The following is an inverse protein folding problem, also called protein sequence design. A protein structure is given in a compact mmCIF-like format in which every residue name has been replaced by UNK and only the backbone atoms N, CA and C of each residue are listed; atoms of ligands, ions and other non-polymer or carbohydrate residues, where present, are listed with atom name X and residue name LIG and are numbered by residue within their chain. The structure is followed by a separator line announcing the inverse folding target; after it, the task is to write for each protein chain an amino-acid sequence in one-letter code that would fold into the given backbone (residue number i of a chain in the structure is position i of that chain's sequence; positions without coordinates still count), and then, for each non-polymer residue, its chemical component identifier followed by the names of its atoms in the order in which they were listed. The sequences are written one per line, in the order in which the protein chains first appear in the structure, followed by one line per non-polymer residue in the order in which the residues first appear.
data_IF_113085031986
#
_entry.id   IF_113085031986
#
_cell.length_a   1.000
_cell.length_b   1.000
_cell.length_c   1.000
_cell.angle_alpha   90.00
_cell.angle_beta   90.00
_cell.angle_gamma   90.00
#
_symmetry.space_group_name_H-M   'P 1'
#
loop_
_entity.id
_entity.type
_entity.pdbx_description
1 polymer ?
#
# COMPACT_ATOMS: atom_id res chain seq x y z
N UNK A 1 17.38 -11.60 -3.81
CA UNK A 1 18.44 -10.99 -2.50
C UNK A 1 17.75 -10.37 -1.38
N UNK A 2 16.79 -9.66 -1.53
CA UNK A 2 16.02 -9.51 -0.40
C UNK A 2 14.33 -9.58 -0.32
N UNK A 3 13.94 -11.57 0.17
CA UNK A 3 12.80 -11.98 -0.69
C UNK A 3 11.40 -11.45 0.69
N UNK A 4 12.10 -11.15 2.04
CA UNK A 4 11.37 -11.05 3.43
C UNK A 4 11.12 -9.24 3.27
N UNK A 5 11.88 -8.74 2.39
CA UNK A 5 11.81 -7.31 2.61
C UNK A 5 11.44 -6.27 1.27
N UNK A 6 10.99 -6.99 0.39
CA UNK A 6 10.64 -6.55 -0.86
C UNK A 6 9.49 -7.13 -1.75
N UNK A 7 8.40 -6.80 -1.81
CA UNK A 7 7.07 -7.04 -2.51
C UNK A 7 6.53 -6.48 -3.42
N UNK A 8 5.50 -6.29 -4.01
CA UNK A 8 4.92 -5.55 -4.90
C UNK A 8 3.63 -5.10 -4.71
N UNK A 9 3.10 -4.00 -5.11
CA UNK A 9 2.07 -3.65 -5.12
C UNK A 9 1.53 -3.57 -6.33
N UNK A 10 0.01 -4.47 -6.87
CA UNK A 10 -0.02 -4.66 -8.05
C UNK A 10 -1.70 -3.95 -8.18
N UNK A 11 -1.96 -3.14 -9.41
CA UNK A 11 -3.22 -3.06 -9.38
C UNK A 11 -3.60 -3.57 -10.85
N UNK A 12 -5.19 -2.91 -11.23
CA UNK A 12 -6.09 -3.52 -12.21
C UNK A 12 -5.09 -3.37 -13.48
N UNK A 13 -4.19 -1.98 -13.56
CA UNK A 13 -3.71 -1.84 -14.89
C UNK A 13 -1.84 -2.66 -15.18
N UNK A 14 -1.82 -3.37 -14.17
CA UNK A 14 -0.28 -3.88 -14.16
C UNK A 14 -0.77 -5.38 -14.12
N UNK A 15 -1.79 -5.85 -13.54
CA UNK A 15 -1.83 -7.70 -13.19
C UNK A 15 -1.49 -8.19 -13.87
N UNK A 16 -2.64 -7.88 -15.58
CA UNK A 16 -1.90 -8.82 -16.67
C UNK A 16 -0.47 -8.85 -16.95
N UNK A 17 -0.04 -8.29 -16.66
CA UNK A 17 1.48 -7.96 -17.20
C UNK A 17 2.27 -8.68 -16.05
N UNK A 18 1.94 -9.09 -14.75
CA UNK A 18 2.60 -9.04 -13.41
C UNK A 18 2.93 -10.41 -13.61
N UNK A 19 4.03 -11.00 -12.94
CA UNK A 19 4.55 -12.13 -12.72
C UNK A 19 4.65 -12.51 -11.32
N UNK A 20 3.76 -13.06 -10.56
CA UNK A 20 3.77 -13.66 -9.68
C UNK A 20 4.32 -14.77 -8.94
N UNK A 21 5.48 -14.51 -8.23
CA UNK A 21 6.61 -15.49 -7.48
C UNK A 21 6.37 -15.73 -6.22
N UNK A 22 6.38 -17.35 -6.09
CA UNK A 22 5.48 -17.84 -4.59
C UNK A 22 6.44 -16.95 -3.53
N UNK A 23 7.72 -16.90 -3.73
CA UNK A 23 8.38 -16.39 -2.70
C UNK A 23 8.45 -14.60 -2.68
N UNK A 24 7.57 -13.83 -3.36
CA UNK A 24 7.60 -12.57 -3.49
C UNK A 24 6.32 -11.99 -2.76
N UNK A 25 6.05 -11.99 -1.45
CA UNK A 25 4.45 -11.39 -1.21
C UNK A 25 4.45 -10.17 -2.10
N UNK A 26 3.18 -9.91 -2.36
CA UNK A 26 2.18 -8.50 -2.51
C UNK A 26 1.17 -8.39 -1.94
N UNK A 27 0.71 -7.10 -2.25
CA UNK A 27 -0.40 -6.42 -1.75
C UNK A 27 -1.38 -5.84 -3.03
N UNK A 28 -2.45 -5.70 -2.99
CA UNK A 28 -3.26 -5.27 -4.40
C UNK A 28 -4.09 -3.80 -3.81
N UNK A 29 -3.62 -3.13 -5.18
CA UNK A 29 -3.91 -1.80 -4.77
C UNK A 29 -5.32 -1.81 -5.80
N UNK A 30 -6.18 -0.81 -5.71
CA UNK A 30 -7.49 -0.27 -6.49
C UNK A 30 -6.80 0.43 -8.00
N UNK A 31 -6.21 0.81 -7.98
CA UNK A 31 -5.56 2.17 -9.20
C UNK A 31 -6.24 3.25 -8.81
N UNK A 32 -6.86 3.58 -7.90
CA UNK A 32 -7.96 4.73 -8.12
C UNK A 32 -7.04 6.20 -7.86
N UNK A 33 -5.41 6.12 -7.40
CA UNK A 33 -4.87 7.31 -7.64
C UNK A 33 -4.54 6.92 -9.04
N UNK A 34 -4.00 6.32 -9.98
CA UNK A 34 -3.68 6.47 -11.35
C UNK A 34 -4.96 6.80 -12.16
N UNK A 35 -6.30 6.39 -11.79
CA UNK A 35 -7.96 6.77 -12.35
C UNK A 35 -7.48 8.51 -12.36
N UNK A 36 -7.34 8.65 -10.94
CA UNK A 36 -7.72 10.06 -10.61
C UNK A 36 -6.85 11.19 -11.04
N UNK A 37 -5.34 10.79 -11.11
CA UNK A 37 -4.29 11.45 -12.21
C UNK A 37 -4.88 12.06 -13.80
N UNK A 38 -5.65 10.69 -14.21
CA UNK A 38 -5.94 11.01 -15.72
C UNK A 38 -7.12 12.04 -15.78
N UNK A 39 -7.85 11.81 -14.62
CA UNK A 39 -9.37 12.49 -15.10
C UNK A 39 -10.21 11.09 -15.67
N UNK A 40 -10.30 10.18 -14.97
CA UNK A 40 -10.91 8.89 -15.86
C UNK A 40 -11.11 8.53 -14.26
N UNK A 41 -12.75 7.72 -14.64
CA UNK A 41 -13.69 7.15 -13.73
C UNK A 41 -12.61 6.06 -13.56
N UNK A 42 -12.58 5.79 -12.01
CA UNK A 42 -12.46 4.52 -11.46
C UNK A 42 -13.47 3.12 -11.95
N UNK A 43 -12.06 2.01 -12.35
CA UNK A 43 -13.03 0.60 -13.62
C UNK A 43 -13.29 -0.51 -12.33
N UNK A 44 -14.48 -0.27 -11.67
CA UNK A 44 -14.68 -1.30 -10.75
C UNK A 44 -14.72 -2.62 -11.56
N UNK A 45 -15.36 -3.12 -12.66
CA UNK A 45 -15.20 -4.65 -12.98
C UNK A 45 -13.40 -5.01 -13.60
N UNK A 46 -12.40 -3.95 -13.83
CA UNK A 46 -11.42 -4.06 -13.98
C UNK A 46 -10.43 -4.96 -12.60
N UNK A 47 -10.84 -3.95 -11.48
CA UNK A 47 -10.78 -4.31 -10.01
C UNK A 47 -11.40 -5.70 -9.59
N UNK A 48 -12.33 -5.94 -9.89
CA UNK A 48 -12.78 -7.71 -9.51
C UNK A 48 -12.59 -8.72 -10.55
N UNK A 49 -11.88 -8.49 -11.27
CA UNK A 49 -11.69 -9.26 -12.54
C UNK A 49 -10.47 -9.88 -11.77
N UNK A 50 -9.11 -8.70 -11.51
CA UNK A 50 -8.10 -9.22 -10.83
C UNK A 50 -8.30 -9.85 -9.50
N UNK A 51 -9.56 -9.18 -8.60
CA UNK A 51 -9.68 -9.96 -7.53
C UNK A 51 -9.78 -11.60 -7.81
N UNK A 52 -10.95 -11.51 -8.38
CA UNK A 52 -11.07 -12.86 -9.25
C UNK A 52 -9.55 -14.04 -9.84
N UNK A 53 -9.49 -13.75 -10.45
CA UNK A 53 -7.48 -14.14 -11.28
C UNK A 53 -6.59 -14.27 -10.06
N UNK A 54 -6.58 -13.32 -8.50
CA UNK A 54 -5.63 -13.24 -7.59
C UNK A 54 -6.31 -14.87 -6.77
N UNK A 55 -7.89 -15.25 -7.02
CA UNK A 55 -7.89 -16.65 -6.26
C UNK A 55 -7.00 -17.73 -6.33
N UNK A 56 -6.64 -17.61 -8.03
CA UNK A 56 -6.19 -18.71 -8.93
C UNK A 56 -4.15 -18.61 -8.08
N UNK A 57 -3.89 -17.52 -7.76
CA UNK A 57 -2.54 -17.53 -7.23
C UNK A 57 -2.12 -18.34 -6.39
N UNK A 58 -1.09 -18.96 -6.01
CA UNK A 58 -0.31 -19.92 -5.03
C UNK A 58 -0.49 -19.55 -3.95
N UNK A 59 0.15 -17.60 -4.08
CA UNK A 59 0.52 -17.15 -2.65
C UNK A 59 -0.87 -15.73 -2.88
N UNK A 60 -1.30 -15.81 -1.38
CA UNK A 60 -2.14 -15.03 -0.97
C UNK A 60 -1.67 -13.28 -0.69
N UNK A 61 -2.60 -12.34 -1.59
CA UNK A 61 -1.87 -10.97 -0.57
C UNK A 61 -1.88 -10.73 0.19
N UNK A 62 -1.00 -9.74 0.85
CA UNK A 62 -0.68 -9.00 2.09
C UNK A 62 -2.36 -8.57 2.72
N UNK A 63 -2.59 -7.57 1.97
CA UNK A 63 -3.98 -7.33 2.07
C UNK A 63 -4.54 -6.25 0.58
N UNK A 64 -5.75 -6.36 0.38
CA UNK A 64 -6.29 -5.26 -0.61
C UNK A 64 -6.41 -4.07 -0.30
N UNK A 65 -6.52 -3.28 -0.76
CA UNK A 65 -7.57 -1.94 -0.52
C UNK A 65 -8.25 -1.94 -1.43
N UNK A 66 -9.53 -1.44 -0.40
CA UNK A 66 -10.72 -1.13 -0.55
C UNK A 66 -11.13 0.27 -1.57
N UNK A 67 -11.76 -0.06 -2.33
CA UNK A 67 -11.86 1.36 -3.47
C UNK A 67 -11.69 2.71 -2.68
N UNK A 68 -11.48 3.09 -3.18
CA UNK A 68 -10.91 4.72 -2.09
C UNK A 68 -11.27 5.96 -3.46
N UNK A 69 -11.57 7.23 -3.15
CA UNK A 69 -11.62 8.55 -3.53
C UNK A 69 -10.40 9.39 -3.40
N UNK A 70 -9.45 9.40 -4.12
CA UNK A 70 -8.09 10.71 -3.47
C UNK A 70 -8.78 11.74 -3.29
N UNK A 71 -8.40 12.20 -1.93
CA UNK A 71 -8.69 13.57 -0.92
C UNK A 71 -10.40 13.97 -0.79
N UNK A 72 -11.19 12.76 -1.34
CA UNK A 72 -12.36 12.73 -0.52
C UNK A 72 -12.56 12.03 0.40
N UNK A 73 -12.77 12.47 1.91
CA UNK A 73 -13.03 11.80 2.64
C UNK A 73 -14.23 10.95 2.77
N UNK A 74 -15.46 11.46 2.74
CA UNK A 74 -16.97 11.51 2.44
C UNK A 74 -17.15 9.75 1.57
N UNK A 75 -16.62 10.31 0.33
CA UNK A 75 -16.42 9.47 -1.18
C UNK A 75 -16.06 8.41 -0.28
N UNK A 76 -14.73 8.08 0.43
CA UNK A 76 -14.23 6.91 0.43
C UNK A 76 -14.75 6.30 1.43
N UNK A 77 -15.55 7.23 2.34
CA UNK A 77 -16.10 5.97 3.48
C UNK A 77 -17.71 5.19 3.44
N UNK A 78 -18.24 5.89 2.06
CA UNK A 78 -18.81 5.75 1.14
C UNK A 78 -18.46 4.64 0.57
N UNK A 79 -17.55 4.55 -0.17
CA UNK A 79 -17.22 3.35 -0.93
C UNK A 79 -16.69 1.77 -0.12
N UNK A 80 -15.93 2.55 1.46
CA UNK A 80 -16.11 1.18 2.20
C UNK A 80 -17.20 0.47 2.25
N UNK A 81 -18.58 1.02 3.06
CA UNK A 81 -19.70 0.72 2.63
C UNK A 81 -20.42 0.19 1.79
N UNK A 82 -19.56 0.06 0.53
CA UNK A 82 -20.39 -0.15 -0.69
C UNK A 82 -19.68 -1.16 -1.10
N UNK A 83 -18.14 -1.37 -0.91
CA UNK A 83 -17.46 -2.46 -1.26
C UNK A 83 -16.73 -3.21 -0.51
N UNK A 84 -16.67 -3.01 0.80
CA UNK A 84 -16.03 -3.88 1.65
C UNK A 84 -16.08 -5.55 1.82
N UNK A 85 -17.63 -5.54 2.18
CA UNK A 85 -18.22 -6.25 2.25
C UNK A 85 -18.12 -7.41 0.80
N UNK A 86 -18.10 -6.96 -0.19
CA UNK A 86 -18.04 -7.99 -1.66
C UNK A 86 -16.07 -8.16 -1.74
N UNK A 87 -15.28 -7.29 -0.96
CA UNK A 87 -13.81 -7.45 -1.16
C UNK A 87 -13.44 -8.61 0.17
N UNK A 88 -14.35 -8.19 1.25
CA UNK A 88 -14.05 -9.70 1.99
C UNK A 88 -14.48 -10.73 1.98
N UNK A 89 -15.43 -11.13 0.72
CA UNK A 89 -15.79 -12.35 0.46
C UNK A 89 -14.37 -13.27 -0.45
N UNK A 90 -13.15 -12.55 -0.65
CA UNK A 90 -12.01 -13.08 -1.01
C UNK A 90 -11.30 -13.57 0.16
N UNK A 91 -11.37 -13.15 1.45
CA UNK A 91 -11.14 -13.97 2.17
C UNK A 91 -9.82 -13.45 2.73
N UNK A 92 -8.94 -12.37 1.86
CA UNK A 92 -8.09 -11.57 2.02
C UNK A 92 -7.86 -10.30 3.12
N UNK A 93 -7.32 -9.96 4.18
CA UNK A 93 -7.23 -8.42 4.82
C UNK A 93 -7.11 -7.31 4.36
N UNK A 94 -8.09 -6.46 4.90
CA UNK A 94 -8.92 -5.42 4.27
C UNK A 94 -8.13 -4.04 4.65
N UNK A 95 -7.24 -3.57 3.67
CA UNK A 95 -6.99 -1.75 3.67
C UNK A 95 -7.56 -0.92 3.53
N UNK A 96 -8.10 -0.02 4.39
CA UNK A 96 -8.67 1.50 4.53
C UNK A 96 -8.05 2.66 4.11
N UNK A 97 -7.84 3.29 2.63
CA UNK A 97 -7.07 4.27 2.59
C UNK A 97 -7.74 5.38 3.22
N UNK A 98 -6.45 6.05 3.94
CA UNK A 98 -7.27 7.32 5.11
C UNK A 98 -6.53 8.46 4.04
N UNK A 99 -7.66 9.85 4.14
CA UNK A 99 -7.73 10.58 3.13
C UNK A 99 -7.32 12.23 3.78
N UNK A 100 -7.46 12.96 3.12
CA UNK A 100 -6.68 14.48 4.18
C UNK A 100 -7.97 14.76 4.90
N UNK A 101 -7.53 14.83 6.07
CA UNK A 101 -8.50 15.53 7.27
C UNK A 101 -9.08 14.48 8.12
N UNK A 102 -8.96 13.12 7.77
CA UNK A 102 -9.80 11.93 8.34
C UNK A 102 -8.59 11.64 9.93
N UNK A 103 -9.68 11.49 10.60
CA UNK A 103 -8.67 11.18 11.96
C UNK A 103 -9.42 9.40 12.09
N UNK A 104 -8.63 9.14 13.59
CA UNK A 104 -9.15 7.95 14.00
C UNK A 104 -10.43 7.41 13.85
N UNK A 105 -11.37 7.92 14.53
CA UNK A 105 -13.22 7.21 14.67
C UNK A 105 -13.08 6.96 12.98
N UNK A 106 -12.66 8.09 12.03
CA UNK A 106 -13.17 7.66 10.43
C UNK A 106 -12.96 6.79 9.85
N UNK A 107 -12.02 5.87 11.02
CA UNK A 107 -10.99 4.57 10.34
C UNK A 107 -12.54 3.28 10.81
N UNK A 108 -12.85 2.42 9.47
CA UNK A 108 -13.77 1.13 9.50
C UNK A 108 -13.27 0.21 10.80
N UNK A 109 -13.81 -0.03 11.65
CA UNK A 109 -13.47 -1.00 12.67
C UNK A 109 -12.76 -2.24 12.12
N UNK A 110 -13.42 -3.00 10.79
CA UNK A 110 -13.31 -4.03 10.19
C UNK A 110 -12.13 -3.75 9.21
N UNK A 111 -11.67 -2.73 9.28
CA UNK A 111 -10.07 -2.40 8.45
C UNK A 111 -9.37 -3.18 9.24
N UNK A 112 -8.63 -4.38 8.68
CA UNK A 112 -7.31 -4.57 9.28
C UNK A 112 -5.98 -3.81 8.98
N UNK A 113 -6.16 -3.21 7.91
CA UNK A 113 -4.99 -2.00 7.62
C UNK A 113 -4.92 -0.72 7.02
N UNK A 114 -4.54 0.34 8.01
CA UNK A 114 -4.54 1.19 7.39
C UNK A 114 -3.86 1.46 6.80
N UNK A 115 -4.07 2.31 5.03
CA UNK A 115 -3.42 2.62 4.02
C UNK A 115 -3.33 4.22 3.90
N UNK A 116 -2.02 4.86 4.04
CA UNK A 116 -2.28 6.40 4.53
C UNK A 116 -2.05 6.94 3.15
N UNK A 117 -3.12 7.51 2.36
CA UNK A 117 -2.61 7.44 1.25
C UNK A 117 -2.96 9.29 0.65
N UNK A 118 -3.89 9.90 0.25
CA UNK A 118 -4.52 11.10 0.54
C UNK A 118 -3.55 11.69 -0.55
N UNK A 119 -3.54 12.95 -0.78
CA UNK A 119 -3.93 13.76 -1.97
C UNK A 119 -1.97 14.57 -2.22
N UNK A 120 -1.56 14.28 -0.68
CA UNK A 120 -0.15 15.12 -0.42
C UNK A 120 -0.75 17.02 -0.12
N UNK A 121 -1.70 17.06 -0.54
CA UNK A 121 -2.07 18.66 -0.23
C UNK A 121 -1.63 19.21 0.81
N UNK A 122 -0.51 20.20 0.83
CA UNK A 122 -0.34 20.98 2.59
C UNK A 122 1.03 19.61 3.36
N UNK A 123 1.49 18.88 2.89
CA UNK A 123 1.98 17.74 2.62
C UNK A 123 1.30 16.88 4.39
N UNK A 124 0.10 16.46 4.08
CA UNK A 124 -0.76 16.14 5.14
C UNK A 124 -0.51 14.43 5.75
N UNK A 125 0.14 14.01 4.78
CA UNK A 125 0.10 12.35 4.82
C UNK A 125 1.25 12.47 6.13
N UNK A 126 2.56 13.42 5.95
CA UNK A 126 3.76 13.05 6.67
C UNK A 126 3.56 14.10 7.96
N UNK A 127 2.66 15.01 8.11
CA UNK A 127 2.49 15.62 9.03
C UNK A 127 1.52 14.73 9.85
N UNK A 128 0.59 13.88 9.76
CA UNK A 128 0.27 12.51 9.95
C UNK A 128 0.33 11.19 10.00
N UNK A 129 1.80 10.58 9.50
CA UNK A 129 2.16 9.56 9.24
C UNK A 129 2.32 9.00 11.09
N UNK A 130 3.01 9.51 11.79
CA UNK A 130 3.10 9.01 12.97
C UNK A 130 2.25 8.72 13.86
N UNK A 131 1.31 9.71 13.43
CA UNK A 131 -0.63 9.48 14.65
C UNK A 131 -0.83 8.15 14.01
N UNK A 132 -0.81 8.06 12.59
CA UNK A 132 -1.55 6.60 11.95
C UNK A 132 -0.99 5.72 12.75
N UNK A 133 0.54 5.31 12.59
CA UNK A 133 1.21 4.42 13.48
C UNK A 133 0.98 3.98 14.92
N UNK A 134 0.72 5.07 15.59
CA UNK A 134 0.28 5.09 16.92
C UNK A 134 -0.84 4.39 17.46
N UNK A 135 -2.20 4.13 16.27
CA UNK A 135 -3.12 4.06 16.60
C UNK A 135 -3.43 3.23 16.21
N UNK A 136 -2.52 2.09 14.95
CA UNK A 136 -3.05 0.90 13.68
C UNK A 136 -1.95 0.26 14.23
N UNK A 137 -2.38 -1.24 14.48
CA UNK A 137 -0.95 -1.99 14.39
C UNK A 137 -0.49 -2.61 13.07
N UNK A 138 -1.34 -2.26 12.19
CA UNK A 138 -0.86 -2.49 11.00
C UNK A 138 -1.05 -1.19 10.01
N UNK A 139 0.13 -0.53 9.52
CA UNK A 139 0.09 0.92 9.10
C UNK A 139 1.08 0.68 7.32
N UNK A 140 0.20 0.69 6.58
CA UNK A 140 1.02 1.06 5.06
C UNK A 140 0.77 2.43 4.53
N UNK A 141 1.77 3.22 4.46
CA UNK A 141 2.46 4.46 3.76
C UNK A 141 2.60 4.41 2.65
N UNK A 142 1.38 5.35 1.55
CA UNK A 142 1.96 5.02 -0.05
C UNK A 142 3.07 6.18 -0.24
N UNK A 143 3.36 5.74 -1.73
CA UNK A 143 4.33 6.85 -2.37
C UNK A 143 5.62 7.42 -1.54
N UNK A 144 6.42 6.36 -0.58
CA UNK A 144 6.87 6.76 -0.37
C UNK A 144 8.66 6.50 -1.39
N UNK A 145 9.19 7.89 -1.71
CA UNK A 145 9.74 8.45 -2.90
C UNK A 145 11.24 8.23 -2.84
N UNK A 146 12.12 8.24 -1.35
CA UNK A 146 13.04 8.78 -0.86
C UNK A 146 13.68 7.83 0.13
N UNK A 147 15.06 7.58 0.60
CA UNK A 147 15.44 6.64 1.40
C UNK A 147 15.43 7.39 2.74
N UNK A 148 15.10 8.60 3.01
CA UNK A 148 14.60 9.51 3.85
C UNK A 148 13.35 9.09 4.71
N UNK A 149 12.16 9.31 3.71
CA UNK A 149 11.08 9.09 4.08
C UNK A 149 10.84 7.09 4.53
N UNK A 150 11.73 6.44 3.41
CA UNK A 150 11.89 4.90 4.35
C UNK A 150 12.74 4.45 5.71
N UNK A 151 13.65 5.36 6.26
CA UNK A 151 13.88 5.66 7.25
C UNK A 151 13.43 6.44 8.41
N UNK A 152 12.05 7.42 8.02
CA UNK A 152 11.19 7.73 8.51
C UNK A 152 10.35 6.80 8.76
N UNK A 153 9.52 6.40 8.29
CA UNK A 153 8.48 5.24 8.10
C UNK A 153 9.00 4.14 9.22
N UNK A 154 9.85 3.71 8.67
CA UNK A 154 10.71 2.30 9.84
C UNK A 154 10.55 3.18 11.42
N UNK A 155 11.25 4.32 11.31
CA UNK A 155 11.11 4.45 12.67
C UNK A 155 9.90 5.26 13.72
N UNK A 156 8.79 5.47 12.82
CA UNK A 156 7.73 5.92 13.32
C UNK A 156 6.60 4.05 13.54
N UNK A 157 7.58 3.06 12.88
CA UNK A 157 6.40 1.85 12.95
C UNK A 157 5.45 1.07 11.98
N UNK A 158 5.88 2.14 10.68
CA UNK A 158 4.87 1.16 9.46
C UNK A 158 5.24 0.46 9.33
N UNK A 159 4.33 -0.59 8.93
CA UNK A 159 4.51 -2.13 8.65
C UNK A 159 5.13 -1.91 7.28
N UNK A 160 5.03 -1.35 6.42
CA UNK A 160 5.04 -1.33 5.01
C UNK A 160 5.19 -0.32 4.37
N UNK A 161 6.00 0.33 3.04
CA UNK A 161 5.93 1.72 2.56
C UNK A 161 5.90 1.19 0.72
N UNK A 162 5.10 1.43 0.12
CA UNK A 162 5.42 1.35 -1.69
C UNK A 162 6.16 2.51 -1.99
N UNK A 163 6.60 2.67 -3.62
CA UNK A 163 7.46 3.37 -3.79
C UNK A 163 7.75 2.91 -5.40
N UNK A 164 6.90 4.16 -6.45
CA UNK A 164 7.89 3.60 -7.95
C UNK A 164 8.78 4.32 -8.32
N UNK A 165 9.33 5.58 -7.75
CA UNK A 165 10.47 6.45 -8.25
C UNK A 165 11.80 5.53 -8.11
N UNK A 166 11.60 5.06 -7.22
CA UNK A 166 13.40 4.14 -7.48
C UNK A 166 13.86 3.36 -8.40
N UNK A 167 12.95 3.18 -9.11
CA UNK A 167 13.35 2.13 -10.99
C UNK A 167 12.61 2.97 -11.54
N UNK A 168 12.16 3.74 -11.61
CA UNK A 168 11.94 5.27 -12.81
C UNK A 168 13.02 6.43 -12.48
N UNK A 169 14.23 6.80 -11.71
CA UNK A 169 15.11 7.13 -11.83
C UNK A 169 16.71 6.52 -12.84
N UNK A 170 16.20 7.48 -14.02
CA UNK A 170 17.81 6.96 -15.16
C UNK A 170 18.99 6.88 -14.23
N UNK A 171 19.44 7.94 -13.21
CA UNK A 171 20.69 7.92 -12.62
C UNK A 171 21.33 7.03 -12.01
N UNK A 172 19.83 5.79 -11.60
CA UNK A 172 19.84 4.76 -10.49
C UNK A 172 20.19 5.09 -8.91
N UNK A 173 20.51 6.16 -8.80
CA UNK A 173 21.23 6.95 -7.49
C UNK A 173 20.34 6.40 -5.99
N UNK A 174 18.76 6.50 -6.21
CA UNK A 174 17.75 6.41 -5.66
C UNK A 174 17.71 4.56 -5.39
N UNK A 175 17.73 3.72 -6.78
CA UNK A 175 17.76 2.68 -6.34
C UNK A 175 19.11 1.89 -5.64
N UNK A 176 20.42 2.28 -5.49
CA UNK A 176 21.65 2.25 -5.01
C UNK A 176 21.21 2.92 -3.56
N UNK A 177 20.81 3.86 -3.00
CA UNK A 177 20.30 4.24 -1.55
C UNK A 177 19.16 3.08 -1.20
N UNK A 178 18.58 2.50 -1.93
CA UNK A 178 17.33 1.72 -1.08
C UNK A 178 17.89 0.23 -1.48
N UNK A 179 19.48 0.16 -1.87
CA UNK A 179 19.99 -0.89 -1.66
C UNK A 179 20.82 -1.22 -0.53
N UNK A 180 21.99 -0.14 -0.41
CA UNK A 180 22.34 -0.10 1.12
C UNK A 180 21.39 0.01 2.09
N UNK A 181 20.42 0.73 2.18
CA UNK A 181 19.42 0.51 3.13
C UNK A 181 19.11 -0.76 3.76
N UNK A 182 18.50 -1.84 2.65
CA UNK A 182 18.27 -2.82 2.62
C UNK A 182 19.30 -4.01 3.22
N UNK A 183 21.03 -3.79 2.31
CA UNK A 183 21.72 -4.52 3.37
C UNK A 183 22.66 -4.10 4.32
N UNK A 184 22.29 -2.94 5.17
CA UNK A 184 22.04 -2.79 6.44
C UNK A 184 21.08 -3.60 7.39
N UNK A 185 20.04 -3.54 6.86
CA UNK A 185 19.15 -4.55 7.69
C UNK A 185 19.40 -6.07 7.08
N UNK A 186 20.02 -6.75 6.92
CA UNK A 186 20.22 -8.29 6.28
C UNK A 186 20.74 -8.77 7.66
N UNK A 187 21.71 -7.78 8.40
CA UNK A 187 22.66 -8.83 9.75
C UNK A 187 21.31 -8.73 11.23
N UNK A 188 20.46 -7.33 11.30
CA UNK A 188 19.51 -7.47 12.07
C UNK A 188 18.21 -8.48 12.31
N UNK A 189 18.12 -9.10 10.95
CA UNK A 189 17.30 -10.45 10.82
C UNK A 189 18.23 -11.81 11.32
N UNK A 190 19.70 -12.08 11.45
CA UNK A 190 20.18 -13.41 12.04
C UNK A 190 20.16 -12.88 13.13
N UNK A 191 20.40 -12.38 13.67
CA UNK A 191 20.28 -12.14 15.73
C UNK A 191 18.62 -12.42 16.04
N UNK A 192 17.72 -12.54 15.36
CA UNK A 192 16.57 -12.81 16.12
C UNK A 192 15.99 -14.76 15.58
N UNK A 193 17.32 -15.42 15.27
CA UNK A 193 17.13 -16.84 14.70
C UNK A 193 17.61 -17.49 15.70
N UNK A 194 18.54 -17.06 16.47
CA UNK A 194 18.99 -17.80 17.65
C UNK A 194 18.50 -17.93 19.07
#
# INVERSE_FOLDING_TARGET
KYPNKLGWIVGPNAYKKHRFWPWIFYALDNDAFAAWTKGEPWDAAAFFEMLQETKLQPVKPLWVIVPDVVGDLEATKSNWNKYAGKVAEFGWPLAFAVQDGMKRDDVPTDADVVFVGGSDQQNWKWRTAHYWCDHFERVHIGRVNSIRRVRYSERIGAESVDGSSWFRDPSRSRLTDLENWLAGHEDKQTELIL
#
